data_IF_745563128297
#
_entry.id   IF_745563128297
#
_cell.length_a   1.000
_cell.length_b   1.000
_cell.length_c   1.000
_cell.angle_alpha   90.00
_cell.angle_beta   90.00
_cell.angle_gamma   90.00
#
_symmetry.space_group_name_H-M   'P 1'
#
loop_
_entity.id
_entity.type
_entity.pdbx_description
1 polymer ?
#
# COMPACT_ATOMS: atom_id res chain seq x y z
N UNK A 1 10.51 6.96 41.08
CA UNK A 1 11.38 5.78 41.15
C UNK A 1 12.71 5.82 40.20
N UNK A 2 13.50 5.60 40.01
CA UNK A 2 14.84 6.12 40.10
C UNK A 2 15.15 4.68 38.71
N UNK A 3 15.55 5.60 37.47
CA UNK A 3 15.87 5.06 36.33
C UNK A 3 16.71 3.61 36.30
N UNK A 4 16.56 2.61 35.33
CA UNK A 4 17.15 1.78 35.10
C UNK A 4 17.80 1.63 33.69
N UNK A 5 17.60 3.17 32.80
CA UNK A 5 18.69 3.26 31.65
C UNK A 5 20.24 3.47 32.28
N UNK A 6 20.88 2.40 32.61
CA UNK A 6 22.06 2.77 32.87
C UNK A 6 23.03 1.69 32.68
N UNK A 7 23.68 0.98 31.56
CA UNK A 7 24.53 0.29 31.16
C UNK A 7 24.34 -1.62 30.85
N UNK A 8 24.55 -2.17 29.71
CA UNK A 8 25.07 -2.99 29.09
C UNK A 8 25.16 -3.55 27.75
N UNK A 9 26.57 -3.33 27.21
CA UNK A 9 27.08 -4.07 25.74
C UNK A 9 26.01 -4.90 25.09
N UNK A 10 26.34 -4.13 23.97
CA UNK A 10 26.76 -5.28 22.77
C UNK A 10 26.19 -6.30 21.95
N UNK A 11 25.07 -6.15 21.15
CA UNK A 11 24.74 -7.31 20.44
C UNK A 11 24.54 -7.17 19.02
N UNK A 12 25.78 -8.08 18.20
CA UNK A 12 26.18 -7.69 16.82
C UNK A 12 25.39 -8.49 15.81
N UNK A 13 24.59 -7.64 15.17
CA UNK A 13 24.16 -8.39 13.81
C UNK A 13 24.93 -8.03 12.49
N UNK A 14 25.70 -9.07 12.20
CA UNK A 14 26.34 -9.64 11.44
C UNK A 14 25.90 -8.63 9.86
N UNK A 15 26.54 -7.67 9.09
CA UNK A 15 26.37 -7.23 7.65
C UNK A 15 27.04 -7.67 7.08
N UNK A 16 26.58 -9.15 6.34
CA UNK A 16 27.46 -9.59 5.20
C UNK A 16 27.33 -8.94 3.70
N UNK A 17 28.85 -8.27 4.02
CA UNK A 17 29.18 -7.58 2.58
C UNK A 17 30.00 -8.70 1.78
N UNK A 18 28.88 -8.71 0.41
CA UNK A 18 29.97 -9.86 -0.75
C UNK A 18 30.22 -8.87 -1.50
N UNK A 19 31.07 -8.87 -2.06
CA UNK A 19 31.68 -7.87 -3.44
C UNK A 19 32.86 -9.20 -3.65
N UNK A 20 32.12 -9.61 -5.25
CA UNK A 20 33.50 -9.74 -6.21
C UNK A 20 32.93 -9.70 -7.44
N UNK A 21 33.39 -9.10 -7.86
CA UNK A 21 33.37 -9.50 -9.58
C UNK A 21 33.73 -10.15 -10.07
N UNK A 22 33.11 -11.06 -11.00
CA UNK A 22 33.02 -11.79 -12.72
C UNK A 22 32.77 -10.70 -13.51
N UNK A 23 33.36 -10.36 -14.30
CA UNK A 23 33.61 -10.23 -16.17
C UNK A 23 34.03 -11.33 -16.33
N UNK A 24 32.87 -12.23 -17.81
CA UNK A 24 34.09 -12.45 -18.97
C UNK A 24 32.46 -13.28 -19.94
N UNK A 25 32.69 -12.47 -20.71
CA UNK A 25 32.76 -13.05 -22.38
C UNK A 25 31.47 -13.31 -22.69
N UNK A 26 30.84 -12.66 -23.52
CA UNK A 26 29.72 -12.43 -24.99
C UNK A 26 30.66 -13.60 -26.21
N UNK A 27 28.78 -13.99 -26.27
CA UNK A 27 29.70 -15.42 -27.67
C UNK A 27 28.24 -15.37 -28.33
N UNK A 28 27.82 -14.63 -29.60
CA UNK A 28 27.20 -14.67 -30.61
C UNK A 28 26.44 -15.58 -30.85
N UNK A 29 25.11 -15.46 -31.53
CA UNK A 29 24.44 -16.95 -32.08
C UNK A 29 24.54 -17.18 -33.44
N UNK A 30 25.37 -17.92 -34.04
CA UNK A 30 25.42 -18.12 -35.53
C UNK A 30 23.42 -18.66 -35.64
N UNK A 31 23.41 -18.48 -37.38
CA UNK A 31 21.87 -18.62 -37.23
C UNK A 31 21.58 -19.78 -38.03
N UNK A 32 20.43 -20.52 -37.99
CA UNK A 32 19.85 -21.52 -39.07
C UNK A 32 18.37 -21.37 -39.78
N UNK A 33 18.17 -20.92 -40.43
CA UNK A 33 17.02 -21.32 -41.56
C UNK A 33 15.19 -21.02 -41.35
N UNK A 34 15.35 -19.99 -42.06
CA UNK A 34 13.47 -19.73 -42.04
C UNK A 34 12.94 -20.85 -43.39
N UNK A 35 12.18 -22.00 -43.05
CA UNK A 35 11.08 -22.29 -44.16
C UNK A 35 10.58 -21.75 -44.53
N UNK A 36 10.27 -22.31 -46.16
CA UNK A 36 9.73 -21.59 -46.79
C UNK A 36 7.73 -21.40 -47.02
N UNK A 37 7.16 -20.71 -47.66
CA UNK A 37 5.49 -20.91 -47.70
C UNK A 37 5.66 -20.25 -48.98
N UNK A 38 5.13 -21.53 -50.05
CA UNK A 38 4.91 -20.70 -51.56
C UNK A 38 4.24 -19.77 -51.58
N UNK A 39 3.79 -18.92 -52.79
CA UNK A 39 3.26 -17.56 -53.12
C UNK A 39 1.58 -18.53 -54.19
N UNK A 40 0.97 -17.39 -54.18
CA UNK A 40 0.14 -17.68 -55.33
C UNK A 40 -0.30 -16.03 -55.59
N UNK A 41 -0.81 -15.62 -56.53
CA UNK A 41 -0.63 -14.20 -57.39
C UNK A 41 -2.29 -14.06 -57.28
N UNK A 42 -2.51 -12.52 -57.00
CA UNK A 42 -3.55 -11.55 -57.87
C UNK A 42 -4.14 -10.15 -57.43
N UNK A 43 -3.75 -9.36 -58.71
CA UNK A 43 -3.73 -8.26 -59.31
C UNK A 43 -5.11 -7.92 -58.60
N UNK A 44 -5.22 -6.57 -58.21
CA UNK A 44 -5.55 -5.05 -58.96
C UNK A 44 -5.42 -3.91 -58.46
N UNK A 45 -4.45 -3.22 -58.55
CA UNK A 45 -4.80 -1.49 -58.89
C UNK A 45 -5.92 -0.61 -58.47
N UNK A 46 -5.76 0.27 -57.71
CA UNK A 46 -6.44 1.42 -57.91
C UNK A 46 -6.10 2.76 -57.30
N UNK A 47 -5.35 3.43 -58.18
CA UNK A 47 -5.27 5.01 -58.63
C UNK A 47 -6.01 5.88 -57.29
N UNK A 48 -5.20 6.85 -57.17
CA UNK A 48 -5.36 8.64 -56.55
C UNK A 48 -6.36 9.05 -56.99
N UNK A 49 -7.05 9.98 -55.66
CA UNK A 49 -7.81 11.01 -56.37
C UNK A 49 -7.60 12.05 -55.48
N UNK A 50 -7.43 13.50 -55.43
CA UNK A 50 -7.12 14.60 -54.52
C UNK A 50 -8.89 14.92 -54.21
N UNK A 51 -8.55 15.86 -53.11
CA UNK A 51 -9.93 16.83 -52.93
C UNK A 51 -10.71 17.98 -53.65
N UNK A 52 -11.53 17.84 -53.11
CA UNK A 52 -11.92 19.27 -52.78
C UNK A 52 -13.07 20.27 -51.80
N UNK A 53 -13.05 20.79 -51.46
CA UNK A 53 -13.94 21.24 -50.07
C UNK A 53 -13.76 23.19 -51.44
N UNK A 54 -14.79 24.22 -50.47
CA UNK A 54 -15.96 23.94 -49.95
C UNK A 54 -17.41 24.05 -49.56
N UNK A 55 -17.89 24.61 -48.96
CA UNK A 55 -19.25 25.55 -48.81
C UNK A 55 -19.83 26.09 -47.07
N UNK A 56 -19.49 27.40 -46.48
CA UNK A 56 -20.38 28.25 -45.49
C UNK A 56 -21.93 27.76 -45.48
N UNK A 57 -22.52 27.70 -44.31
CA UNK A 57 -23.87 28.21 -43.89
C UNK A 57 -23.86 27.75 -42.58
N UNK A 58 -24.81 28.59 -41.57
CA UNK A 58 -24.85 29.18 -39.92
C UNK A 58 -25.57 27.99 -39.13
N UNK A 59 -25.02 28.32 -38.05
CA UNK A 59 -25.37 27.61 -36.83
C UNK A 59 -26.64 28.35 -36.06
N UNK A 60 -27.38 27.91 -34.55
CA UNK A 60 -27.48 28.50 -33.86
C UNK A 60 -27.34 28.29 -32.45
N UNK A 61 -27.23 28.85 -31.65
CA UNK A 61 -26.47 29.13 -30.33
C UNK A 61 -27.98 28.23 -29.15
N UNK A 62 -27.57 27.44 -28.41
CA UNK A 62 -28.26 26.76 -27.38
C UNK A 62 -27.35 25.95 -26.74
N UNK A 63 -27.13 26.48 -24.89
CA UNK A 63 -26.64 26.30 -23.96
C UNK A 63 -26.74 24.75 -23.66
N UNK A 64 -26.07 23.71 -23.37
CA UNK A 64 -26.31 22.80 -22.58
C UNK A 64 -25.41 22.35 -21.77
N UNK A 65 -25.00 22.46 -20.52
CA UNK A 65 -24.73 21.78 -19.49
C UNK A 65 -24.20 20.38 -19.65
N UNK A 66 -22.88 20.02 -19.90
CA UNK A 66 -22.87 18.78 -19.50
C UNK A 66 -22.88 17.83 -18.80
N UNK A 67 -23.67 17.43 -17.88
CA UNK A 67 -24.31 17.20 -17.14
C UNK A 67 -23.25 15.31 -16.91
N UNK A 68 -22.32 15.23 -16.54
CA UNK A 68 -22.05 14.07 -16.31
C UNK A 68 -22.10 12.90 -15.42
N UNK A 69 -23.67 12.99 -15.41
CA UNK A 69 -24.42 11.95 -14.21
C UNK A 69 -24.18 10.19 -14.76
N UNK A 70 -24.14 9.91 -13.43
CA UNK A 70 -24.31 8.25 -13.59
C UNK A 70 -23.70 7.28 -14.38
N UNK A 71 -22.05 6.94 -14.39
CA UNK A 71 -22.04 6.03 -15.63
C UNK A 71 -22.99 4.40 -15.99
N UNK A 72 -23.32 3.97 -16.63
CA UNK A 72 -24.43 2.87 -17.09
C UNK A 72 -25.04 2.59 -15.85
N UNK A 73 -25.93 2.73 -15.48
CA UNK A 73 -26.94 1.42 -14.46
C UNK A 73 -28.68 1.62 -14.95
N UNK A 74 -28.93 2.24 -16.39
CA UNK A 74 -30.45 2.33 -16.27
C UNK A 74 -30.54 1.45 -17.87
N UNK A 75 -31.64 1.63 -18.50
CA UNK A 75 -32.02 0.95 -19.25
C UNK A 75 -31.44 1.94 -20.92
N UNK A 76 -30.77 1.43 -21.75
CA UNK A 76 -30.73 2.04 -23.12
C UNK A 76 -31.62 3.05 -23.66
N UNK A 77 -31.35 4.30 -23.57
CA UNK A 77 -31.98 4.94 -24.66
C UNK A 77 -32.88 3.90 -26.00
N UNK A 78 -33.97 4.28 -26.31
CA UNK A 78 -34.88 3.68 -27.48
C UNK A 78 -34.34 3.24 -29.09
N UNK A 79 -33.29 4.83 -29.04
CA UNK A 79 -31.94 4.39 -30.29
C UNK A 79 -30.99 3.93 -29.88
N UNK A 80 -30.46 3.32 -28.97
CA UNK A 80 -29.28 2.44 -29.00
C UNK A 80 -28.87 1.99 -29.61
N UNK A 81 -27.76 2.05 -30.04
CA UNK A 81 -27.19 1.21 -31.21
C UNK A 81 -27.04 -0.53 -30.53
N UNK A 82 -27.47 -1.21 -30.97
CA UNK A 82 -27.38 -2.64 -30.53
C UNK A 82 -26.19 -3.10 -30.27
N UNK A 83 -25.79 -3.54 -28.84
CA UNK A 83 -24.21 -3.92 -28.62
C UNK A 83 -23.42 -5.04 -29.49
N UNK A 84 -24.63 -6.26 -30.06
CA UNK A 84 -24.37 -7.01 -30.73
C UNK A 84 -24.20 -6.70 -32.17
N UNK A 85 -24.67 -5.63 -32.59
CA UNK A 85 -24.79 -5.26 -33.82
C UNK A 85 -23.74 -5.86 -34.93
N UNK A 86 -22.76 -6.05 -34.69
CA UNK A 86 -21.31 -6.14 -35.34
C UNK A 86 -20.87 -7.68 -35.00
N UNK A 87 -21.49 -8.44 -34.28
CA UNK A 87 -21.23 -9.96 -33.39
C UNK A 87 -21.27 -10.80 -34.44
N UNK A 88 -22.47 -10.49 -35.35
CA UNK A 88 -22.63 -11.81 -37.19
C UNK A 88 -23.13 -12.72 -36.28
N UNK A 89 -23.82 -12.24 -35.65
CA UNK A 89 -24.60 -13.62 -34.98
C UNK A 89 -23.50 -14.78 -34.16
N UNK A 90 -22.32 -14.15 -33.83
CA UNK A 90 -21.57 -15.01 -32.87
C UNK A 90 -21.88 -14.75 -31.26
N UNK A 91 -22.29 -15.62 -30.56
CA UNK A 91 -22.92 -15.83 -29.00
C UNK A 91 -21.95 -16.51 -28.76
N UNK A 92 -21.64 -16.56 -27.63
CA UNK A 92 -20.95 -17.38 -26.77
C UNK A 92 -21.31 -19.14 -26.88
N UNK A 93 -22.22 -19.46 -27.39
CA UNK A 93 -22.72 -20.71 -28.04
C UNK A 93 -23.03 -21.96 -27.23
N UNK A 94 -22.24 -23.06 -26.90
CA UNK A 94 -22.31 -23.52 -25.71
C UNK A 94 -21.56 -23.48 -24.86
N UNK A 95 -20.29 -22.87 -25.33
CA UNK A 95 -19.50 -22.25 -24.05
C UNK A 95 -20.45 -21.04 -22.84
N UNK A 96 -19.72 -21.54 -21.44
CA UNK A 96 -20.68 -20.42 -20.85
C UNK A 96 -19.86 -18.93 -20.64
N UNK A 97 -20.46 -17.79 -20.97
CA UNK A 97 -20.45 -16.90 -20.80
C UNK A 97 -19.09 -16.95 -19.89
N UNK A 98 -17.80 -16.34 -20.04
CA UNK A 98 -16.81 -15.75 -19.04
C UNK A 98 -17.75 -15.80 -17.66
N UNK A 99 -17.14 -16.41 -17.02
CA UNK A 99 -17.54 -15.97 -15.32
C UNK A 99 -16.54 -15.04 -15.00
N UNK A 100 -16.97 -13.98 -15.11
CA UNK A 100 -15.99 -12.98 -14.83
C UNK A 100 -15.54 -12.82 -13.25
N UNK A 101 -14.14 -13.14 -13.00
CA UNK A 101 -13.66 -13.10 -11.82
C UNK A 101 -14.16 -13.55 -10.35
N UNK A 102 -15.36 -12.55 -10.31
CA UNK A 102 -16.11 -12.22 -9.00
C UNK A 102 -16.43 -13.72 -9.03
N UNK A 103 -16.07 -14.30 -7.74
CA UNK A 103 -17.02 -15.41 -7.25
C UNK A 103 -16.20 -16.85 -7.76
N UNK A 104 -15.33 -17.32 -6.53
CA UNK A 104 -15.16 -18.99 -6.04
C UNK A 104 -14.60 -18.90 -4.97
N UNK A 105 -13.05 -18.31 -5.06
CA UNK A 105 -11.86 -18.61 -4.49
C UNK A 105 -11.61 -17.54 -3.43
N UNK A 106 -11.27 -18.35 -2.65
CA UNK A 106 -10.58 -17.58 -1.04
C UNK A 106 -9.38 -17.51 -1.86
N UNK A 107 -8.52 -16.38 -1.55
CA UNK A 107 -7.19 -15.82 -1.92
C UNK A 107 -6.39 -15.80 -0.08
N UNK A 108 -4.93 -15.71 -0.11
CA UNK A 108 -4.96 -15.19 1.07
C UNK A 108 -3.53 -15.00 0.78
N UNK A 109 -2.71 -13.89 1.30
CA UNK A 109 -1.42 -13.24 1.35
C UNK A 109 -0.60 -13.36 2.81
N UNK A 110 0.03 -13.35 3.39
CA UNK A 110 1.15 -12.75 4.47
C UNK A 110 2.08 -12.19 3.41
N UNK A 111 2.64 -10.82 4.08
CA UNK A 111 3.40 -9.88 3.54
C UNK A 111 3.42 -9.09 5.48
N UNK A 112 5.14 -9.56 5.72
CA UNK A 112 5.71 -9.26 6.59
C UNK A 112 6.57 -7.66 6.10
N UNK A 113 6.00 -6.90 6.63
CA UNK A 113 6.34 -5.13 5.49
C UNK A 113 7.38 -4.78 6.32
N UNK A 114 7.69 -4.42 7.59
CA UNK A 114 8.64 -4.05 8.35
C UNK A 114 9.47 -5.00 8.88
N UNK A 115 10.63 -5.44 8.92
CA UNK A 115 11.75 -6.31 9.81
C UNK A 115 12.49 -5.72 10.07
N UNK A 116 12.96 -4.51 11.08
CA UNK A 116 13.58 -3.72 11.21
C UNK A 116 14.88 -3.81 12.15
N UNK A 117 15.89 -3.65 11.71
CA UNK A 117 17.06 -2.95 12.70
C UNK A 117 16.72 -1.38 12.72
N UNK A 118 16.51 -0.83 13.37
CA UNK A 118 16.69 0.47 13.58
C UNK A 118 17.61 1.21 14.31
N UNK A 119 18.57 2.17 13.89
CA UNK A 119 19.53 3.11 14.97
C UNK A 119 19.21 4.33 15.69
N UNK A 120 18.93 4.71 16.61
CA UNK A 120 18.90 6.14 17.02
C UNK A 120 20.15 6.89 17.43
N UNK A 121 20.29 7.88 17.96
CA UNK A 121 21.65 8.36 17.96
C UNK A 121 22.52 7.63 19.64
N UNK A 122 21.43 6.46 20.62
CA UNK A 122 21.80 6.52 21.80
C UNK A 122 21.52 5.16 21.58
N UNK A 123 20.22 4.71 21.19
CA UNK A 123 20.33 3.39 21.26
C UNK A 123 19.86 2.15 20.03
N UNK A 124 19.37 1.18 19.85
CA UNK A 124 19.20 -0.02 19.35
C UNK A 124 18.27 -0.70 19.20
N UNK A 125 17.07 -1.11 18.41
CA UNK A 125 16.06 -1.83 18.78
C UNK A 125 15.61 -2.06 17.13
N UNK A 126 14.61 -3.52 17.50
CA UNK A 126 14.10 -3.87 16.42
C UNK A 126 12.60 -3.52 16.12
N UNK A 127 11.78 -3.23 14.89
CA UNK A 127 10.86 -3.54 14.97
C UNK A 127 10.38 -4.62 13.55
N UNK A 128 8.97 -5.06 14.06
CA UNK A 128 7.83 -5.56 13.43
C UNK A 128 6.87 -5.03 13.04
N UNK A 129 6.45 -5.56 11.47
CA UNK A 129 5.10 -5.46 10.97
C UNK A 129 4.60 -5.89 10.12
N UNK A 130 3.73 -7.30 10.54
CA UNK A 130 3.18 -7.98 9.70
C UNK A 130 2.12 -8.19 9.35
N UNK A 131 1.34 -8.30 7.99
CA UNK A 131 -0.06 -8.06 7.31
C UNK A 131 -0.36 -9.62 7.19
N UNK A 132 -1.35 -10.06 7.11
CA UNK A 132 -2.29 -11.71 6.53
C UNK A 132 -3.78 -11.13 6.36
N UNK A 133 -3.90 -11.47 5.53
CA UNK A 133 -5.25 -11.12 4.86
C UNK A 133 -5.78 -12.60 3.85
N UNK A 134 -7.01 -12.67 4.69
CA UNK A 134 -7.90 -14.28 3.95
C UNK A 134 -8.94 -13.90 3.45
N UNK A 135 -9.52 -14.26 1.87
CA UNK A 135 -10.79 -13.63 1.48
C UNK A 135 -10.96 -14.00 0.39
N UNK A 136 -12.55 -13.24 -0.13
CA UNK A 136 -12.59 -13.04 -1.39
C UNK A 136 -12.47 -11.79 -1.95
N UNK A 137 -12.67 -11.49 -3.20
CA UNK A 137 -12.61 -10.05 -3.67
C UNK A 137 -13.26 -9.07 -3.07
N UNK A 138 -14.84 -9.21 -2.68
CA UNK A 138 -15.18 -8.17 -2.16
C UNK A 138 -15.14 -7.86 -0.15
N UNK A 139 -14.86 -9.08 0.31
CA UNK A 139 -14.63 -9.53 1.90
C UNK A 139 -13.28 -10.26 2.18
N UNK A 140 -12.50 -9.57 2.94
CA UNK A 140 -11.45 -10.30 3.84
C UNK A 140 -11.23 -9.91 5.11
N UNK A 141 -10.96 -10.95 5.70
CA UNK A 141 -10.45 -11.05 7.46
C UNK A 141 -8.27 -10.28 7.23
N UNK A 142 -8.61 -9.61 7.81
CA UNK A 142 -7.12 -8.96 7.87
C UNK A 142 -6.62 -9.45 9.10
N UNK A 143 -5.43 -9.38 9.44
CA UNK A 143 -4.71 -9.77 10.81
C UNK A 143 -3.52 -8.68 10.40
N UNK A 144 -3.47 -7.62 10.97
CA UNK A 144 -2.21 -6.88 11.54
C UNK A 144 -1.31 -7.02 12.86
N UNK A 145 -0.26 -7.08 12.64
CA UNK A 145 0.50 -7.32 14.10
C UNK A 145 1.61 -6.34 13.55
N UNK A 146 1.96 -5.36 14.51
CA UNK A 146 2.89 -4.18 15.19
C UNK A 146 3.71 -4.41 15.93
N UNK A 147 5.21 -4.06 16.07
CA UNK A 147 5.45 -3.69 17.24
C UNK A 147 7.09 -4.04 17.73
N UNK A 148 7.29 -2.88 18.23
CA UNK A 148 9.12 -3.12 18.79
C UNK A 148 9.56 -3.80 19.94
N UNK A 149 10.69 -4.24 19.62
CA UNK A 149 11.53 -5.34 20.32
C UNK A 149 13.02 -4.40 21.01
N UNK A 150 13.27 -3.82 22.06
CA UNK A 150 14.23 -3.69 22.66
C UNK A 150 15.01 -4.58 23.73
N UNK A 151 16.54 -4.71 23.78
CA UNK A 151 16.45 -6.06 24.45
C UNK A 151 15.91 -6.97 24.80
N UNK A 152 15.57 -7.69 23.63
CA UNK A 152 14.91 -8.84 23.79
C UNK A 152 13.66 -9.23 24.70
N UNK A 153 12.88 -7.44 24.59
CA UNK A 153 11.72 -7.48 25.45
C UNK A 153 10.93 -6.61 24.42
N UNK A 154 9.36 -6.87 24.16
CA UNK A 154 8.40 -6.01 23.47
C UNK A 154 8.31 -4.90 24.57
N UNK A 155 8.29 -3.65 23.75
CA UNK A 155 8.06 -2.47 24.17
C UNK A 155 6.71 -2.10 24.27
N UNK A 156 6.40 -1.68 22.72
CA UNK A 156 5.09 -1.57 22.09
C UNK A 156 4.90 -2.61 21.47
N UNK A 157 3.38 -3.21 21.43
CA UNK A 157 2.72 -4.15 20.15
C UNK A 157 1.25 -4.12 20.06
N UNK A 158 1.16 -3.63 19.09
CA UNK A 158 -0.76 -3.94 18.53
C UNK A 158 -0.85 -5.20 18.07
N UNK A 159 -1.99 -5.68 17.96
CA UNK A 159 -2.35 -6.80 17.02
C UNK A 159 -4.18 -6.43 16.83
N UNK A 160 -4.52 -6.65 15.37
CA UNK A 160 -5.46 -5.96 14.93
C UNK A 160 -6.31 -7.12 14.50
N UNK A 161 -7.57 -7.37 13.73
CA UNK A 161 -8.33 -8.28 13.62
C UNK A 161 -9.38 -7.40 12.87
N UNK A 162 -9.56 -7.04 11.68
CA UNK A 162 -10.16 -6.59 10.89
C UNK A 162 -11.17 -7.59 10.04
N UNK A 163 -12.48 -6.97 9.56
CA UNK A 163 -12.87 -7.29 8.08
C UNK A 163 -13.04 -6.34 7.33
N UNK A 164 -12.77 -6.84 6.13
CA UNK A 164 -12.66 -5.55 5.14
C UNK A 164 -13.94 -5.90 4.33
N UNK A 165 -14.57 -4.59 3.51
CA UNK A 165 -15.70 -5.11 2.59
C UNK A 165 -15.20 -3.80 1.40
N UNK A 166 -14.99 -3.93 0.29
CA UNK A 166 -14.75 -3.27 -0.81
C UNK A 166 -16.00 -2.46 -1.05
N UNK A 167 -15.85 -1.35 -0.89
CA UNK A 167 -16.97 -0.50 -0.36
C UNK A 167 -16.98 0.81 -1.96
N UNK A 168 -15.78 0.53 -2.73
CA UNK A 168 -15.68 1.46 -3.87
C UNK A 168 -14.04 0.75 -4.83
N UNK A 169 -13.98 0.78 -6.31
CA UNK A 169 -12.78 0.32 -6.74
C UNK A 169 -11.83 1.07 -6.16
N UNK A 170 -10.71 0.14 -6.06
CA UNK A 170 -9.60 0.07 -4.50
C UNK A 170 -10.06 1.05 -3.15
N UNK A 171 -10.89 0.93 -2.97
CA UNK A 171 -11.34 1.18 -1.76
C UNK A 171 -12.21 0.09 -0.58
N UNK A 172 -11.87 -0.45 0.30
CA UNK A 172 -12.42 -1.19 1.34
C UNK A 172 -12.55 -0.42 2.55
N UNK A 173 -13.81 -0.40 2.89
CA UNK A 173 -14.28 -0.11 4.85
C UNK A 173 -13.72 -1.36 5.36
N UNK A 174 -13.24 -0.87 6.48
CA UNK A 174 -12.87 -1.56 7.59
C UNK A 174 -13.35 -1.99 8.64
N UNK A 175 -13.64 -2.73 9.92
CA UNK A 175 -14.28 -3.13 10.91
C UNK A 175 -13.64 -4.05 11.32
N UNK A 176 -13.06 -3.86 13.16
CA UNK A 176 -12.09 -4.91 14.01
C UNK A 176 -12.12 -4.56 15.22
N UNK A 177 -11.21 -5.42 15.97
CA UNK A 177 -10.65 -5.28 17.01
C UNK A 177 -9.41 -4.91 16.57
N UNK A 178 -8.95 -3.97 18.01
CA UNK A 178 -7.01 -3.87 17.84
C UNK A 178 -6.75 -4.16 19.50
N UNK A 179 -5.65 -4.63 19.80
CA UNK A 179 -5.21 -4.86 20.94
C UNK A 179 -3.61 -4.51 20.98
N UNK A 180 -3.97 -3.55 22.11
CA UNK A 180 -2.56 -3.10 22.20
C UNK A 180 -2.00 -3.84 23.61
N UNK A 181 -0.43 -3.95 23.84
CA UNK A 181 0.24 -4.97 24.43
C UNK A 181 1.62 -4.31 24.34
N UNK A 182 2.58 -4.73 25.32
CA UNK A 182 4.20 -3.95 25.92
C UNK A 182 4.30 -3.75 26.94
N UNK A 183 4.73 -2.76 27.47
CA UNK A 183 4.87 -1.75 28.42
C UNK A 183 3.95 -0.63 28.58
N UNK A 184 3.22 -0.66 30.12
CA UNK A 184 1.93 0.04 30.69
C UNK A 184 0.87 -1.34 30.27
N UNK A 185 -0.37 -0.90 30.56
CA UNK A 185 -1.42 -1.34 30.52
C UNK A 185 -1.95 -1.89 29.07
N UNK A 186 -2.62 -3.11 28.95
CA UNK A 186 -2.88 -3.62 27.69
C UNK A 186 -4.28 -2.46 27.39
N UNK A 187 -4.43 -2.55 26.31
CA UNK A 187 -6.05 -1.45 25.94
C UNK A 187 -6.85 -2.01 24.69
N UNK A 188 -7.97 -2.13 24.50
CA UNK A 188 -8.54 -3.02 23.57
C UNK A 188 -9.75 -1.87 22.70
N UNK A 189 -9.26 -1.87 21.60
CA UNK A 189 -10.10 -1.05 20.87
C UNK A 189 -11.32 -1.29 19.55
N UNK A 190 -12.21 -0.79 19.44
CA UNK A 190 -13.29 -1.15 18.60
C UNK A 190 -12.46 -0.22 17.49
N UNK A 191 -12.16 -1.08 15.97
CA UNK A 191 -11.87 0.12 15.27
C UNK A 191 -12.20 -0.19 14.23
N UNK A 192 -12.71 0.82 13.58
CA UNK A 192 -13.55 1.38 11.83
C UNK A 192 -12.91 2.39 10.72
N UNK A 193 -12.01 1.89 9.75
CA UNK A 193 -11.22 2.53 9.34
C UNK A 193 -11.79 2.32 7.10
N UNK A 194 -10.85 3.09 6.48
CA UNK A 194 -11.26 2.48 5.52
C UNK A 194 -9.74 3.34 4.81
N UNK A 195 -9.33 1.69 4.12
CA UNK A 195 -8.02 1.61 3.00
C UNK A 195 -8.27 1.54 2.03
N UNK A 196 -7.28 2.17 1.11
CA UNK A 196 -7.48 2.07 -0.32
C UNK A 196 -5.87 3.16 -0.95
N UNK A 197 -6.43 2.72 -2.33
CA UNK A 197 -5.39 3.38 -3.30
C UNK A 197 -6.42 4.83 -3.99
N UNK A 198 -5.56 6.11 -3.75
CA UNK A 198 -5.85 7.38 -3.81
C UNK A 198 -5.54 7.39 -5.45
N UNK A 199 -6.15 8.61 -6.13
CA UNK A 199 -5.75 9.02 -7.18
C UNK A 199 -3.82 9.47 -7.05
N UNK A 200 -3.76 9.37 -8.26
CA UNK A 200 -2.04 9.29 -8.60
C UNK A 200 -1.08 7.89 -7.45
N UNK A 201 -1.83 6.99 -7.21
CA UNK A 201 -1.14 5.66 -6.58
C UNK A 201 -0.93 6.26 -5.51
N UNK A 202 -1.45 6.75 -4.38
CA UNK A 202 -1.45 7.13 -3.45
C UNK A 202 -1.87 5.98 -1.85
N UNK A 203 -1.48 4.96 -1.48
CA UNK A 203 -1.89 4.31 -0.71
C UNK A 203 -2.72 4.65 0.63
N UNK A 204 -3.61 4.97 0.82
CA UNK A 204 -4.21 5.64 2.29
C UNK A 204 -5.12 4.92 2.66
N UNK A 205 -4.46 4.67 4.58
CA UNK A 205 -4.98 4.32 5.44
C UNK A 205 -5.78 5.12 6.31
N UNK A 206 -7.12 5.12 6.70
CA UNK A 206 -7.47 6.11 7.79
C UNK A 206 -8.83 5.31 8.80
N UNK A 207 -8.51 5.30 9.90
CA UNK A 207 -8.67 4.38 10.61
C UNK A 207 -8.82 5.37 12.47
N UNK A 208 -10.14 5.02 12.72
CA UNK A 208 -10.59 5.36 14.04
C UNK A 208 -10.95 4.40 15.00
N UNK A 209 -10.20 4.14 16.16
CA UNK A 209 -10.49 3.68 17.45
C UNK A 209 -11.15 4.09 18.20
N UNK A 210 -11.90 3.43 19.02
CA UNK A 210 -12.93 3.71 20.41
C UNK A 210 -12.51 2.86 21.59
N UNK A 211 -11.79 3.16 22.61
CA UNK A 211 -11.58 2.50 24.04
C UNK A 211 -12.57 2.18 24.32
N UNK A 212 -11.83 1.69 25.99
CA UNK A 212 -12.35 1.94 27.20
C UNK A 212 -12.34 3.08 27.92
N UNK A 213 -12.98 3.45 28.95
CA UNK A 213 -13.40 4.75 29.39
C UNK A 213 -13.76 5.98 28.68
N UNK A 214 -13.92 5.78 27.42
CA UNK A 214 -14.36 6.63 26.41
C UNK A 214 -12.99 7.49 25.57
N UNK A 215 -12.33 6.79 25.97
CA UNK A 215 -10.98 6.71 24.84
C UNK A 215 -11.18 6.82 23.48
N UNK A 216 -10.62 7.79 22.32
CA UNK A 216 -11.12 7.55 21.09
C UNK A 216 -9.77 7.90 20.59
N UNK A 217 -9.14 7.74 19.15
CA UNK A 217 -7.87 7.79 18.83
C UNK A 217 -8.10 7.76 17.13
N UNK A 218 -7.15 8.62 16.22
CA UNK A 218 -7.61 8.48 14.79
C UNK A 218 -5.92 8.57 14.28
N UNK A 219 -6.04 7.09 13.60
CA UNK A 219 -4.70 6.90 12.54
C UNK A 219 -4.82 7.13 11.43
N UNK A 220 -4.17 8.47 10.95
CA UNK A 220 -3.63 8.08 9.18
C UNK A 220 -2.24 7.82 8.93
N UNK A 221 -2.34 7.51 7.73
CA UNK A 221 -1.54 6.40 6.85
C UNK A 221 -1.58 7.25 5.50
N UNK A 222 -0.59 7.29 4.90
CA UNK A 222 -0.32 7.58 3.45
C UNK A 222 1.17 7.27 3.10
N UNK A 223 1.09 6.20 2.27
CA UNK A 223 2.39 6.24 1.40
C UNK A 223 2.16 5.90 -0.21
N UNK A 224 3.42 5.76 -0.64
CA UNK A 224 3.33 6.29 -2.02
C UNK A 224 4.56 5.44 -2.61
N UNK A 225 4.77 3.97 -3.45
CA UNK A 225 5.80 3.82 -4.40
C UNK A 225 6.10 4.52 -5.44
N UNK A 226 7.22 4.99 -5.46
CA UNK A 226 8.17 5.98 -6.32
C UNK A 226 8.85 4.66 -7.18
N UNK A 227 8.76 4.25 -8.04
CA UNK A 227 9.51 3.40 -9.36
C UNK A 227 11.08 4.14 -9.73
N UNK A 228 12.02 4.06 -9.05
CA UNK A 228 13.22 4.84 -9.86
C UNK A 228 13.59 4.14 -10.87
N UNK A 229 13.42 2.97 -10.87
CA UNK A 229 13.83 1.53 -11.77
C UNK A 229 12.71 0.40 -11.61
N UNK A 230 13.15 -0.86 -12.20
CA UNK A 230 11.85 -1.59 -12.44
C UNK A 230 12.32 -2.25 -11.13
N UNK A 231 12.93 -2.33 -10.41
CA UNK A 231 13.34 -3.12 -9.49
C UNK A 231 13.75 -2.50 -7.64
N UNK A 232 14.35 -0.82 -8.54
CA UNK A 232 14.59 0.04 -7.05
C UNK A 232 13.23 1.12 -6.75
N UNK A 233 12.67 1.14 -5.61
CA UNK A 233 11.55 2.10 -5.21
C UNK A 233 11.86 2.58 -4.05
N UNK A 234 11.65 4.26 -4.21
CA UNK A 234 11.66 4.87 -2.95
C UNK A 234 10.24 4.96 -2.66
N UNK A 235 10.13 4.78 -0.87
CA UNK A 235 8.86 4.97 -0.65
C UNK A 235 9.23 5.83 0.41
N UNK A 236 8.38 7.21 0.60
CA UNK A 236 7.95 7.60 1.62
C UNK A 236 6.59 7.62 2.38
N UNK A 237 7.02 7.38 3.19
CA UNK A 237 5.62 7.32 4.30
C UNK A 237 5.45 8.53 5.03
N UNK A 238 4.10 8.84 5.40
CA UNK A 238 3.55 9.16 6.35
C UNK A 238 2.80 8.78 7.26
N UNK A 239 2.83 9.08 8.93
CA UNK A 239 1.93 8.75 9.55
C UNK A 239 1.62 9.84 10.42
N UNK A 240 0.55 9.77 10.87
CA UNK A 240 0.02 10.99 12.06
C UNK A 240 -1.55 10.26 12.75
N UNK A 241 -1.22 10.55 14.31
CA UNK A 241 -1.70 9.91 15.29
C UNK A 241 -2.51 10.89 16.34
N UNK A 242 -3.50 10.53 16.41
CA UNK A 242 -4.28 11.55 17.33
C UNK A 242 -5.10 10.49 18.44
N UNK A 243 -5.21 11.07 19.41
CA UNK A 243 -6.09 10.61 21.09
C UNK A 243 -7.10 12.13 21.14
N UNK A 244 -8.27 11.76 21.63
CA UNK A 244 -8.98 12.36 22.08
C UNK A 244 -9.27 12.22 23.44
N UNK A 245 -8.10 11.93 24.63
CA UNK A 245 -7.84 11.72 26.01
C UNK A 245 -7.01 11.13 25.50
N UNK A 246 -6.33 12.21 26.91
CA UNK A 246 -4.89 11.73 27.70
C UNK A 246 -4.98 10.04 28.68
N UNK A 247 -3.55 9.37 28.41
CA UNK A 247 -3.65 7.87 28.66
C UNK A 247 -1.75 8.30 29.51
N UNK A 248 -1.85 8.61 30.75
CA UNK A 248 -0.39 9.00 30.98
C UNK A 248 0.28 7.57 31.13
N UNK A 249 -0.39 6.41 31.59
CA UNK A 249 0.14 5.09 31.90
C UNK A 249 0.76 4.68 30.30
N UNK A 250 0.06 5.06 29.16
CA UNK A 250 0.94 4.44 28.06
C UNK A 250 1.52 5.50 27.09
N UNK A 251 1.56 6.97 28.08
CA UNK A 251 2.23 8.42 27.40
C UNK A 251 1.85 8.93 26.32
N UNK A 252 0.61 8.56 25.94
CA UNK A 252 -0.38 9.60 25.17
C UNK A 252 -1.25 10.68 25.47
N UNK A 253 -0.62 11.57 24.70
CA UNK A 253 -1.36 12.91 25.36
C UNK A 253 -2.69 13.21 24.29
N UNK A 254 -3.30 13.69 24.51
CA UNK A 254 -4.55 14.54 23.99
C UNK A 254 -3.96 15.31 22.45
N UNK A 255 -5.37 15.25 21.88
CA UNK A 255 -4.61 16.14 20.30
C UNK A 255 -3.95 15.40 19.27
N UNK A 256 -3.36 15.64 18.62
CA UNK A 256 -2.13 15.57 18.17
C UNK A 256 -0.98 14.92 18.54
N UNK A 257 -0.77 13.47 18.53
CA UNK A 257 0.22 12.80 19.28
C UNK A 257 1.56 12.22 18.71
N UNK A 258 1.30 11.92 17.38
CA UNK A 258 3.03 11.61 17.04
C UNK A 258 2.31 11.70 15.40
N UNK A 259 3.22 12.15 14.88
CA UNK A 259 4.15 11.97 13.20
C UNK A 259 5.18 11.67 12.66
N UNK A 260 4.86 10.51 11.87
CA UNK A 260 6.09 9.75 11.17
C UNK A 260 6.39 10.12 10.23
N UNK A 261 7.39 10.09 9.91
CA UNK A 261 7.67 10.30 8.33
C UNK A 261 8.97 9.63 7.70
N UNK A 262 8.85 8.73 7.13
CA UNK A 262 9.71 7.69 6.55
C UNK A 262 10.55 8.30 5.31
N UNK A 263 11.04 7.58 4.80
CA UNK A 263 11.80 7.16 3.52
C UNK A 263 12.64 5.85 3.39
N UNK A 264 11.99 5.23 2.49
CA UNK A 264 13.02 4.00 2.58
C UNK A 264 13.44 3.78 0.86
N UNK A 265 14.15 3.52 1.09
CA UNK A 265 15.02 2.92 -0.77
C UNK A 265 14.96 1.23 -0.51
N UNK A 266 14.05 1.02 -1.32
CA UNK A 266 13.90 -0.44 -1.41
C UNK A 266 14.34 -1.06 -2.91
N UNK A 267 14.65 -2.35 -2.80
CA UNK A 267 15.37 -2.75 -3.54
C UNK A 267 14.84 -4.74 -3.73
N UNK A 268 14.40 -4.64 -4.62
CA UNK A 268 13.68 -6.03 -5.05
C UNK A 268 14.90 -6.68 -5.72
N UNK A 269 15.15 -8.00 -4.93
CA UNK A 269 15.77 -9.24 -5.33
C UNK A 269 15.01 -9.77 -6.37
N UNK A 270 13.66 -10.52 -5.81
CA UNK A 270 12.38 -10.94 -6.67
C UNK A 270 11.31 -10.04 -5.69
N UNK A 271 10.42 -10.36 -6.33
CA UNK A 271 8.53 -9.74 -6.42
C UNK A 271 8.79 -9.61 -4.47
N UNK A 272 9.05 -10.93 -4.08
CA UNK A 272 8.40 -11.45 -2.78
C UNK A 272 9.88 -11.30 -2.12
N UNK A 273 10.32 -10.87 -1.72
CA UNK A 273 12.39 -10.63 -1.15
C UNK A 273 12.89 -9.53 -1.87
N UNK A 274 12.67 -7.86 -0.66
CA UNK A 274 13.07 -6.77 -0.85
C UNK A 274 13.74 -5.97 0.36
N UNK A 275 15.27 -6.15 0.62
CA UNK A 275 15.67 -5.57 1.27
C UNK A 275 15.58 -4.11 1.24
N UNK A 276 15.60 -3.38 2.06
CA UNK A 276 15.85 -1.87 1.74
C UNK A 276 16.62 -1.36 3.36
N UNK A 277 16.80 -0.34 3.14
CA UNK A 277 17.46 0.99 3.69
C UNK A 277 16.80 2.20 4.08
N UNK A 278 16.83 3.25 4.92
CA UNK A 278 15.63 4.19 5.39
C UNK A 278 16.07 4.64 6.38
N UNK A 279 14.97 6.35 6.70
CA UNK A 279 15.77 7.19 7.61
C UNK A 279 14.13 7.39 7.85
N UNK A 280 14.01 7.36 8.91
CA UNK A 280 12.39 7.73 9.39
C UNK A 280 12.73 9.11 10.92
N UNK A 281 11.97 9.81 10.91
CA UNK A 281 12.11 10.82 11.49
C UNK A 281 10.69 10.58 12.59
N UNK A 282 10.67 10.23 13.38
CA UNK A 282 9.39 10.14 14.90
C UNK A 282 9.48 11.77 15.66
N UNK A 283 7.78 12.58 15.51
CA UNK A 283 7.75 13.66 16.18
C UNK A 283 6.92 13.85 17.03
N UNK A 284 6.71 13.59 18.29
CA UNK A 284 5.69 13.55 19.80
C UNK A 284 5.36 15.32 19.63
N UNK A 285 4.00 15.52 20.00
CA UNK A 285 3.45 16.57 20.07
C UNK A 285 1.88 16.66 21.11
N UNK A 286 1.98 18.09 21.58
CA UNK A 286 1.36 18.35 22.66
C UNK A 286 1.81 17.54 23.68
N UNK A 287 1.17 16.68 24.95
CA UNK A 287 1.34 16.17 26.00
C UNK A 287 1.96 15.16 26.13
N UNK A 288 2.13 14.51 24.72
CA UNK A 288 2.70 13.50 24.43
C UNK A 288 4.16 13.92 24.35
N UNK A 289 4.63 14.60 23.97
CA UNK A 289 6.01 15.70 23.58
C UNK A 289 6.63 15.82 25.32
N UNK A 290 5.12 15.89 26.32
CA UNK A 290 6.04 16.33 27.87
C UNK A 290 5.75 14.71 28.38
N UNK A 291 5.22 14.15 28.05
CA UNK A 291 5.60 13.39 28.75
C UNK A 291 6.27 12.27 28.40
N UNK A 292 7.68 12.32 26.96
CA UNK A 292 8.66 11.72 26.30
C UNK A 292 9.51 12.70 27.18
N UNK A 293 9.61 13.80 27.39
CA UNK A 293 10.72 14.72 28.49
C UNK A 293 10.91 14.66 29.52
N UNK A 294 9.50 14.57 30.14
CA UNK A 294 9.44 13.86 31.64
C UNK A 294 10.10 12.27 32.05
N UNK A 295 10.25 11.18 30.91
CA UNK A 295 10.44 10.01 31.23
C UNK A 295 12.01 10.14 30.24
N UNK A 296 12.74 11.69 30.11
CA UNK A 296 14.18 11.81 29.92
C UNK A 296 14.36 11.91 28.18
N UNK A 297 13.37 11.11 27.67
CA UNK A 297 13.17 10.75 25.75
C UNK A 297 13.03 11.98 25.39
N UNK A 298 13.62 12.13 24.06
CA UNK A 298 13.68 13.43 22.83
C UNK A 298 11.84 13.43 22.39
N UNK A 299 11.36 14.39 22.46
CA UNK A 299 10.43 14.87 22.04
C UNK A 299 10.48 14.50 20.08
N UNK A 300 11.65 14.74 19.13
CA UNK A 300 11.72 14.38 18.30
C UNK A 300 13.21 13.72 18.05
N UNK A 301 12.84 12.47 17.31
CA UNK A 301 13.74 11.51 16.75
C UNK A 301 14.33 10.90 15.51
N UNK A 302 15.63 10.84 15.31
CA UNK A 302 15.36 10.39 13.73
C UNK A 302 16.25 9.47 13.90
N UNK A 303 15.59 8.07 13.23
CA UNK A 303 15.97 6.74 13.26
C UNK A 303 16.38 6.25 11.91
N UNK A 304 17.60 5.38 11.27
CA UNK A 304 18.18 4.91 10.77
C UNK A 304 17.25 3.44 10.80
N UNK A 305 17.15 2.95 9.62
CA UNK A 305 16.44 1.85 9.65
C UNK A 305 17.33 0.74 8.43
N UNK A 306 17.52 -0.17 8.79
CA UNK A 306 17.81 -1.07 7.64
C UNK A 306 17.12 -2.73 7.89
N UNK A 307 16.05 -3.15 6.67
CA UNK A 307 15.59 -4.51 6.79
C UNK A 307 14.95 -5.25 5.57
N UNK A 308 13.99 -5.73 5.84
CA UNK A 308 13.94 -6.86 4.77
C UNK A 308 12.12 -6.67 4.68
N UNK A 309 11.79 -6.78 3.42
CA UNK A 309 10.22 -6.99 3.20
C UNK A 309 10.15 -8.21 2.21
N UNK A 310 9.08 -8.97 2.88
CA UNK A 310 8.94 -10.18 1.71
C UNK A 310 7.67 -10.76 2.19
N UNK A 311 6.97 -11.42 1.15
CA UNK A 311 5.04 -11.60 1.04
C UNK A 311 5.30 -13.13 0.73
N UNK A 312 3.61 -13.81 0.54
CA UNK A 312 3.66 -15.02 0.15
C UNK A 312 2.02 -15.01 -0.17
#
# INVERSE_FOLDING_TARGET
MMNARMMRYAAAAAILAFGSAVEAQEAAPAGVEAATMPGEQGHADHGTHAAPAPANRPGPAGGGATDHGSMQGGMPPPDARDPHAYAEGYDFGPIPPPRMMAEHHAFGSLLADRLEGVRTDDDWFAVYDVLAWYGRDYNRVWLKAEGEVDDGRLEDAHTELLWGHAVAAYWDAQLGVRHDSGEGPNRTWLAFGVQGLAPYWFELDVTGYLGEEGRTALSIEAEYELLITQRLILQPRLEATFYGSEDAEREQGTGLSRVDAGLRLRYEFRREFAPYVGIERAARYGDTADFARAAGDDDKETHLVAGVRFWF
#
